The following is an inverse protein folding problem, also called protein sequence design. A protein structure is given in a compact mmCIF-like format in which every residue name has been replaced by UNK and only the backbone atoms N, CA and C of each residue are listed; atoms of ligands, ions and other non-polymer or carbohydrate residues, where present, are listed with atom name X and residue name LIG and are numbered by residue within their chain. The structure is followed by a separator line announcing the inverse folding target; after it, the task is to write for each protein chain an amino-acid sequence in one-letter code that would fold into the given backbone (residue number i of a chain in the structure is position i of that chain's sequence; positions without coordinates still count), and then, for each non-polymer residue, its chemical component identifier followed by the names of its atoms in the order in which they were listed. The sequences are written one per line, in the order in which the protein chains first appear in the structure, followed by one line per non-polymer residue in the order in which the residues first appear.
data_IF_904220449517
#
_entry.id   IF_904220449517
#
_cell.length_a   1.000
_cell.length_b   1.000
_cell.length_c   1.000
_cell.angle_alpha   90.00
_cell.angle_beta   90.00
_cell.angle_gamma   90.00
#
_symmetry.space_group_name_H-M   'P 1'
#
loop_
_entity.id
_entity.type
_entity.pdbx_description
1 polymer ?
#
# COMPACT_ATOMS: atom_id res chain seq x y z
N UNK A 1 -34.90 -49.74 -18.46
CA UNK A 1 -34.50 -50.50 -16.87
C UNK A 1 -33.16 -49.42 -16.54
N UNK A 2 -33.14 -48.64 -15.38
CA UNK A 2 -32.04 -48.06 -14.64
C UNK A 2 -30.96 -48.42 -13.85
N UNK A 3 -29.60 -48.23 -14.35
CA UNK A 3 -28.28 -48.66 -13.22
C UNK A 3 -28.10 -48.06 -13.62
N UNK A 4 -28.06 -46.85 -12.03
CA UNK A 4 -27.55 -46.13 -11.27
C UNK A 4 -26.47 -46.86 -10.25
N UNK A 5 -25.40 -47.77 -10.68
CA UNK A 5 -24.46 -48.43 -10.11
C UNK A 5 -24.35 -47.38 -9.24
N UNK A 6 -24.27 -47.07 -7.69
CA UNK A 6 -24.33 -46.02 -6.90
C UNK A 6 -22.30 -46.78 -6.37
N UNK A 7 -21.32 -45.39 -7.22
CA UNK A 7 -20.46 -45.98 -6.37
C UNK A 7 -20.22 -44.81 -4.93
N UNK A 8 -20.15 -45.48 -4.12
CA UNK A 8 -20.45 -45.01 -3.04
C UNK A 8 -19.06 -45.19 -2.47
N UNK A 9 -18.38 -43.75 -2.83
CA UNK A 9 -17.31 -43.36 -2.49
C UNK A 9 -17.04 -43.49 -0.91
N UNK A 10 -16.30 -43.85 0.17
CA UNK A 10 -16.07 -43.95 1.42
C UNK A 10 -15.81 -42.58 1.70
N UNK A 11 -16.47 -41.92 2.67
CA UNK A 11 -16.45 -40.29 2.66
C UNK A 11 -14.52 -40.24 3.21
N UNK A 12 -13.86 -39.13 2.99
CA UNK A 12 -12.41 -39.27 3.44
C UNK A 12 -11.91 -39.47 4.77
N UNK A 13 -11.42 -40.26 5.32
CA UNK A 13 -10.48 -40.45 6.84
C UNK A 13 -10.47 -39.12 7.23
N UNK A 14 -10.98 -38.97 8.55
CA UNK A 14 -10.07 -37.49 9.12
C UNK A 14 -8.74 -37.47 8.96
N UNK A 15 -8.19 -36.19 8.61
CA UNK A 15 -6.30 -36.49 8.63
C UNK A 15 -5.84 -36.63 9.95
N UNK A 16 -5.02 -37.57 10.26
CA UNK A 16 -4.34 -37.89 11.58
C UNK A 16 -3.36 -37.01 11.73
N UNK A 17 -2.92 -35.99 12.52
CA UNK A 17 -1.54 -34.92 12.64
C UNK A 17 -0.41 -36.20 13.08
N UNK A 18 0.56 -35.76 13.11
CA UNK A 18 0.96 -34.32 12.25
C UNK A 18 1.37 -33.98 10.64
N UNK A 19 0.58 -33.63 9.74
CA UNK A 19 0.40 -33.14 8.75
C UNK A 19 1.70 -33.08 7.89
N UNK A 20 2.26 -33.47 7.38
CA UNK A 20 3.82 -33.43 6.62
C UNK A 20 3.50 -32.27 5.76
N UNK A 21 3.95 -30.99 5.81
CA UNK A 21 3.81 -29.98 5.10
C UNK A 21 4.91 -29.88 4.11
N UNK A 22 4.51 -29.99 2.91
CA UNK A 22 5.15 -30.03 1.62
C UNK A 22 5.73 -28.73 1.36
N UNK A 23 6.81 -28.29 1.69
CA UNK A 23 7.56 -26.53 1.72
C UNK A 23 8.16 -27.17 0.73
N UNK A 24 7.85 -25.86 -0.59
CA UNK A 24 8.71 -25.91 -1.83
C UNK A 24 9.99 -24.78 -1.41
N UNK A 25 9.64 -23.72 -0.30
CA UNK A 25 11.33 -23.27 0.24
C UNK A 25 11.65 -23.41 1.90
N UNK A 26 12.31 -23.54 2.07
CA UNK A 26 12.92 -23.54 3.42
C UNK A 26 11.99 -22.19 4.21
N UNK A 27 12.02 -22.75 5.36
CA UNK A 27 11.61 -22.15 6.57
C UNK A 27 12.53 -20.89 7.26
N UNK A 28 13.10 -20.28 6.55
CA UNK A 28 13.82 -19.11 7.27
C UNK A 28 14.07 -18.19 6.62
N UNK A 29 14.23 -17.23 7.51
CA UNK A 29 14.03 -15.71 6.77
C UNK A 29 15.08 -15.45 5.54
N UNK A 30 14.90 -14.88 4.51
CA UNK A 30 15.62 -14.07 3.93
C UNK A 30 16.27 -13.15 3.89
N UNK A 31 17.40 -12.84 3.87
CA UNK A 31 18.20 -11.28 3.79
C UNK A 31 17.97 -10.09 3.23
N UNK A 32 16.48 -10.08 2.33
CA UNK A 32 15.80 -9.24 1.61
C UNK A 32 14.16 -9.37 1.60
N UNK A 33 13.61 -8.17 1.82
CA UNK A 33 12.28 -8.04 1.02
C UNK A 33 12.19 -7.69 0.21
N UNK A 34 11.04 -8.39 -0.28
CA UNK A 34 10.49 -7.66 -2.01
C UNK A 34 10.24 -6.07 -1.68
N UNK A 35 10.55 -5.14 -2.78
CA UNK A 35 9.73 -4.20 -3.29
C UNK A 35 8.92 -4.03 -3.58
N UNK A 36 7.59 -4.59 -2.99
CA UNK A 36 6.52 -4.29 -4.31
C UNK A 36 5.88 -3.26 -3.82
N UNK A 37 6.11 -1.81 -4.58
CA UNK A 37 5.58 -0.58 -4.62
C UNK A 37 4.20 -0.85 -3.88
N UNK A 38 3.95 0.32 -2.99
CA UNK A 38 2.56 0.51 -1.92
C UNK A 38 2.18 1.50 -3.15
N UNK A 39 0.94 0.58 -4.03
CA UNK A 39 0.12 1.62 -5.06
C UNK A 39 -0.89 2.02 -4.13
N UNK A 40 -0.62 3.38 -3.33
CA UNK A 40 -1.26 4.45 -2.88
C UNK A 40 -2.35 4.99 -4.26
N UNK A 41 -3.35 4.47 -4.31
CA UNK A 41 -4.55 5.12 -5.50
C UNK A 41 -5.15 6.17 -5.18
N UNK A 42 -4.95 7.02 -4.00
CA UNK A 42 -5.65 8.30 -3.36
C UNK A 42 -5.03 8.91 -3.91
N UNK A 43 -5.88 10.58 -4.69
CA UNK A 43 -5.69 11.40 -5.18
C UNK A 43 -5.49 12.75 -4.68
N UNK A 44 -4.65 12.79 -4.58
CA UNK A 44 -4.09 13.78 -3.71
C UNK A 44 -5.18 15.68 -3.64
N UNK A 45 -5.68 16.17 -3.02
CA UNK A 45 -6.28 17.31 -2.50
C UNK A 45 -7.92 17.24 -3.32
N UNK A 46 -8.74 15.90 -3.30
CA UNK A 46 -10.00 15.57 -4.06
C UNK A 46 -10.90 16.58 -3.22
N UNK A 47 -10.18 16.69 -2.16
CA UNK A 47 -11.73 17.52 -1.17
C UNK A 47 -11.44 18.99 -1.57
N UNK A 48 -10.83 19.71 -1.35
CA UNK A 48 -10.32 20.76 -1.90
C UNK A 48 -10.72 21.28 -3.44
N UNK A 49 -10.02 20.36 -4.39
CA UNK A 49 -10.94 20.24 -5.66
C UNK A 49 -12.00 20.36 -5.72
N UNK A 50 -13.19 19.65 -5.20
CA UNK A 50 -14.64 19.36 -5.12
C UNK A 50 -15.21 20.69 -5.20
N UNK A 51 -14.62 21.69 -3.57
CA UNK A 51 -14.91 22.56 -3.39
C UNK A 51 -14.83 24.01 -4.11
N UNK A 52 -13.30 24.01 -5.04
CA UNK A 52 -13.17 24.75 -5.94
C UNK A 52 -14.22 24.88 -7.35
N UNK A 53 -14.59 23.38 -7.20
CA UNK A 53 -16.06 23.36 -8.83
C UNK A 53 -16.97 23.32 -8.45
N UNK A 54 -17.93 23.80 -6.79
CA UNK A 54 -18.67 23.89 -6.36
C UNK A 54 -19.10 25.69 -6.52
N UNK A 55 -17.95 25.82 -6.31
CA UNK A 55 -17.84 26.98 -6.17
C UNK A 55 -17.95 28.01 -8.13
N UNK A 56 -16.98 27.15 -8.93
CA UNK A 56 -16.96 27.66 -10.49
C UNK A 56 -18.46 27.20 -10.95
N UNK A 57 -19.39 26.34 -10.52
CA UNK A 57 -20.24 26.01 -11.18
C UNK A 57 -21.04 26.91 -10.79
N UNK A 58 -21.41 27.87 -9.96
CA UNK A 58 -22.49 28.58 -8.54
C UNK A 58 -22.12 29.68 -9.40
N UNK A 59 -20.75 30.41 -10.00
CA UNK A 59 -20.32 31.57 -10.16
C UNK A 59 -19.87 31.65 -11.28
N UNK A 60 -20.23 30.65 -12.42
CA UNK A 60 -19.82 30.92 -14.13
C UNK A 60 -18.83 31.33 -13.95
N UNK A 61 -17.59 30.73 -13.39
CA UNK A 61 -16.59 30.29 -13.52
C UNK A 61 -15.31 31.61 -13.01
N UNK A 62 -16.09 32.55 -12.30
CA UNK A 62 -15.47 33.96 -12.08
C UNK A 62 -14.52 33.55 -11.35
N UNK A 63 -13.34 33.87 -11.66
CA UNK A 63 -11.93 33.55 -10.71
C UNK A 63 -12.18 33.97 -9.72
N UNK A 64 -12.49 35.28 -9.76
CA UNK A 64 -11.97 36.82 -8.55
C UNK A 64 -12.90 36.13 -7.16
N UNK A 65 -14.41 35.96 -7.62
CA UNK A 65 -15.44 35.06 -6.63
C UNK A 65 -14.83 34.30 -5.61
N UNK A 66 -14.23 33.21 -6.88
CA UNK A 66 -14.06 31.77 -6.48
C UNK A 66 -11.87 31.94 -5.66
N UNK A 67 -11.33 32.99 -4.88
CA UNK A 67 -10.30 33.59 -5.38
C UNK A 67 -9.90 32.11 -3.56
N UNK A 68 -10.65 32.42 -2.85
CA UNK A 68 -10.29 31.62 -1.51
C UNK A 68 -10.52 30.02 -1.77
N UNK A 69 -11.13 29.60 -2.39
CA UNK A 69 -10.82 28.09 -2.99
C UNK A 69 -10.22 27.47 -3.56
N UNK A 70 -9.45 28.68 -4.71
CA UNK A 70 -8.29 28.49 -5.30
C UNK A 70 -7.00 28.33 -4.64
N UNK A 71 -6.99 29.36 -3.80
CA UNK A 71 -5.61 29.49 -2.43
C UNK A 71 -5.69 28.25 -1.92
N UNK A 72 -6.88 27.68 -1.29
CA UNK A 72 -6.73 26.50 -0.82
C UNK A 72 -6.24 25.02 -1.56
N UNK A 73 -6.67 24.62 -2.29
CA UNK A 73 -6.38 24.25 -3.49
C UNK A 73 -4.87 23.88 -3.37
N UNK A 74 -4.50 25.44 -4.10
CA UNK A 74 -2.84 25.55 -4.08
C UNK A 74 -2.19 25.51 -2.90
N UNK A 75 -2.22 25.74 -1.58
CA UNK A 75 -2.03 25.10 -0.50
C UNK A 75 -2.03 23.80 -0.28
N UNK A 76 -2.86 23.31 -0.45
CA UNK A 76 -3.07 21.72 -0.13
C UNK A 76 -1.82 20.77 -1.32
N UNK A 77 -2.18 21.48 -2.57
CA UNK A 77 -1.41 20.59 -3.58
C UNK A 77 0.05 20.92 -3.12
N UNK A 78 0.65 22.39 -2.74
CA UNK A 78 2.58 22.52 -1.79
C UNK A 78 2.66 21.97 -0.63
N UNK A 79 1.65 21.43 -0.06
CA UNK A 79 2.26 20.89 0.95
C UNK A 79 2.14 19.26 0.40
N UNK A 80 1.16 18.75 -0.34
CA UNK A 80 1.37 17.31 -0.34
C UNK A 80 2.77 17.27 -1.67
N UNK A 81 3.23 17.98 -2.40
CA UNK A 81 4.56 17.67 -3.10
C UNK A 81 5.46 18.32 -2.06
N UNK A 82 5.60 18.80 -1.06
CA UNK A 82 6.58 18.92 -0.29
C UNK A 82 6.42 17.44 0.70
N UNK A 83 5.26 17.20 1.42
CA UNK A 83 5.67 15.62 1.81
C UNK A 83 6.05 14.62 0.83
N UNK A 84 5.63 14.62 -0.65
CA UNK A 84 6.24 13.88 -1.48
C UNK A 84 7.83 13.63 -1.66
N UNK A 85 8.07 14.80 -1.94
CA UNK A 85 9.38 14.98 -2.01
C UNK A 85 9.94 14.47 -1.02
N UNK A 86 9.99 14.91 0.56
CA UNK A 86 10.93 14.40 1.44
C UNK A 86 10.42 12.92 1.67
N UNK A 87 9.02 12.40 1.28
CA UNK A 87 9.15 10.94 1.54
C UNK A 87 10.40 9.78 0.52
N UNK A 88 10.28 10.40 -0.68
CA UNK A 88 11.33 10.32 -1.83
C UNK A 88 12.47 10.33 -1.65
N UNK A 89 12.82 11.17 -0.68
CA UNK A 89 14.19 11.88 -0.35
C UNK A 89 14.58 10.70 1.25
N UNK A 90 13.76 10.47 1.49
CA UNK A 90 13.92 9.47 2.94
C UNK A 90 14.07 8.06 2.29
N UNK A 91 13.06 7.63 1.22
CA UNK A 91 13.55 6.51 1.00
C UNK A 91 14.72 6.42 -0.07
N UNK A 92 15.27 7.57 -0.81
CA UNK A 92 16.55 7.38 -1.44
C UNK A 92 17.93 7.34 -1.15
N UNK A 93 17.63 7.89 0.82
CA UNK A 93 18.59 7.96 1.22
C UNK A 93 18.85 7.31 2.13
N UNK A 94 17.78 5.88 2.20
CA UNK A 94 17.36 4.44 3.69
C UNK A 94 18.02 4.83 4.71
N UNK A 95 17.34 6.03 4.97
CA UNK A 95 17.30 6.47 6.39
C UNK A 95 16.59 5.78 7.16
N UNK A 96 16.67 5.56 8.27
CA UNK A 96 16.39 4.64 9.24
C UNK A 96 15.78 5.65 10.50
N UNK A 97 14.96 5.88 10.83
CA UNK A 97 14.38 7.07 11.72
C UNK A 97 14.08 5.85 12.99
N UNK A 98 14.85 6.00 14.16
CA UNK A 98 14.67 4.88 15.04
C UNK A 98 12.84 5.59 15.41
N UNK A 99 11.76 4.14 15.96
CA UNK A 99 10.30 4.94 15.68
C UNK A 99 9.63 5.08 14.85
N UNK A 100 9.70 4.84 13.40
CA UNK A 100 9.11 5.12 12.20
C UNK A 100 8.81 3.30 12.14
N UNK A 101 7.28 3.17 12.24
CA UNK A 101 6.33 1.82 12.22
C UNK A 101 6.21 1.44 11.07
N UNK A 102 6.57 2.04 9.86
CA UNK A 102 6.72 1.50 8.48
C UNK A 102 7.57 2.49 7.81
N UNK A 103 8.44 1.13 7.39
CA UNK A 103 9.88 1.42 6.44
C UNK A 103 9.42 1.10 5.20
N UNK A 104 9.73 1.82 4.62
CA UNK A 104 10.15 1.17 3.18
C UNK A 104 10.83 0.24 2.61
N UNK A 105 10.57 -0.40 1.57
CA UNK A 105 11.77 -1.96 1.20
C UNK A 105 13.21 -1.68 1.51
N UNK A 106 13.04 -0.04 0.92
CA UNK A 106 15.51 0.52 0.49
C UNK A 106 15.67 0.30 1.94
N UNK A 107 14.49 1.14 2.95
CA UNK A 107 14.70 1.16 4.17
C UNK A 107 15.34 -0.25 5.43
N UNK A 108 14.14 -0.83 5.13
CA UNK A 108 14.20 -2.25 5.94
C UNK A 108 15.71 -3.33 5.05
N UNK A 109 15.60 -3.12 3.85
CA UNK A 109 16.61 -3.74 3.35
C UNK A 109 18.13 -3.33 3.72
N UNK A 110 18.28 -1.49 3.83
CA UNK A 110 19.58 -1.63 4.19
C UNK A 110 19.70 -1.69 5.57
N UNK A 111 18.50 -1.68 6.78
CA UNK A 111 18.81 -2.20 8.08
C UNK A 111 19.38 -3.75 7.92
N UNK A 112 18.56 -4.70 7.30
CA UNK A 112 19.07 -6.04 7.10
C UNK A 112 20.22 -6.31 7.06
N UNK A 113 20.95 -5.78 6.14
CA UNK A 113 22.26 -5.97 5.67
C UNK A 113 22.93 -5.33 7.00
N UNK A 114 22.93 -4.66 8.02
CA UNK A 114 23.47 -4.36 9.19
C UNK A 114 23.06 -5.77 9.84
N UNK A 115 21.84 -6.84 9.96
CA UNK A 115 21.72 -7.16 10.90
C UNK A 115 21.04 -8.63 10.35
N UNK A 116 21.42 -8.88 9.61
CA UNK A 116 20.98 -10.47 9.09
C UNK A 116 20.25 -11.28 9.70
N UNK A 117 19.41 -11.72 9.44
CA UNK A 117 18.43 -12.68 10.49
C UNK A 117 19.76 -14.45 10.21
N UNK A 118 19.96 -15.10 11.37
CA UNK A 118 20.25 -16.45 11.91
C UNK A 118 20.00 -17.27 11.19
#
# INVERSE_FOLDING_TARGET
MRIFDNLRVPARIPQKEPVPIKRSLPMKLKLRVSGKGERNSEVACLQELTIMLDCFKNNEFKQEICSKEINNLQKCFKNYMTEEQAKKNREQNAIVTPDEKNLSAKQLNNFLKKFPPN
#
